data_IF_981816641386
#
_entry.id   IF_981816641386
#
_cell.length_a   1.000
_cell.length_b   1.000
_cell.length_c   1.000
_cell.angle_alpha   90.00
_cell.angle_beta   90.00
_cell.angle_gamma   90.00
#
_symmetry.space_group_name_H-M   'P 1'
#
loop_
_entity.id
_entity.type
_entity.pdbx_description
1 polymer ?
#
# COMPACT_ATOMS: atom_id res chain seq x y z
N UNK A 1 -5.36 7.29 -0.61
CA UNK A 1 -6.55 7.71 -0.71
C UNK A 1 -7.40 7.15 -1.65
N UNK A 2 -7.43 7.16 -3.10
CA UNK A 2 -8.24 6.78 -4.50
C UNK A 2 -8.18 5.53 -4.51
N UNK A 3 -6.67 5.00 -4.60
CA UNK A 3 -7.01 3.30 -5.19
C UNK A 3 -7.47 2.62 -3.40
N UNK A 4 -7.37 2.55 -2.74
CA UNK A 4 -7.57 2.04 -1.35
C UNK A 4 -8.64 2.20 -0.48
N UNK A 5 -8.41 3.61 0.26
CA UNK A 5 -9.95 4.04 0.93
C UNK A 5 -10.85 4.35 -0.32
N UNK A 6 -10.94 5.02 -1.10
CA UNK A 6 -12.13 5.55 -2.03
C UNK A 6 -12.50 4.05 -2.65
N UNK A 7 -11.85 2.64 -2.90
CA UNK A 7 -11.88 1.64 -3.64
C UNK A 7 -12.26 2.18 -5.29
N UNK A 8 -11.47 2.67 -5.76
CA UNK A 8 -11.63 3.45 -7.10
C UNK A 8 -9.65 2.69 -7.73
N UNK A 9 -9.32 1.26 -7.60
CA UNK A 9 -8.09 1.34 -8.50
C UNK A 9 -7.93 1.63 -9.73
N UNK A 10 -8.90 1.47 -10.82
CA UNK A 10 -8.70 2.03 -11.97
C UNK A 10 -7.95 3.45 -12.49
N UNK A 11 -8.95 4.46 -11.29
CA UNK A 11 -8.76 5.86 -11.54
C UNK A 11 -7.66 6.20 -11.10
N UNK A 12 -7.09 5.61 -9.99
CA UNK A 12 -6.13 5.82 -9.43
C UNK A 12 -5.03 5.25 -10.16
N UNK A 13 -4.43 3.48 -10.99
CA UNK A 13 -3.58 3.01 -11.81
C UNK A 13 -3.88 4.34 -12.89
N UNK A 14 -4.60 4.66 -13.65
CA UNK A 14 -4.62 5.48 -15.05
C UNK A 14 -3.74 7.02 -14.41
N UNK A 15 -4.41 7.43 -13.20
CA UNK A 15 -4.28 8.99 -12.93
C UNK A 15 -1.82 8.70 -12.22
N UNK A 16 -1.97 7.89 -11.76
CA UNK A 16 -0.60 7.80 -11.21
C UNK A 16 0.32 6.62 -11.42
N UNK A 17 -0.09 5.83 -12.52
CA UNK A 17 1.45 4.59 -12.83
C UNK A 17 1.79 5.63 -14.26
N UNK A 18 2.96 4.74 -14.36
CA UNK A 18 3.89 5.37 -15.75
C UNK A 18 3.25 4.61 -16.78
N UNK A 19 4.16 4.16 -17.91
CA UNK A 19 3.82 3.26 -19.38
C UNK A 19 4.01 2.00 -18.72
N UNK A 20 5.07 1.80 -17.65
CA UNK A 20 5.73 0.47 -17.38
C UNK A 20 5.04 0.75 -15.48
N UNK A 21 4.85 -0.28 -14.87
CA UNK A 21 5.46 -0.97 -13.59
C UNK A 21 5.71 -2.47 -13.46
N UNK A 22 6.97 -1.84 -12.28
CA UNK A 22 7.64 -3.25 -11.86
C UNK A 22 7.06 -2.96 -10.48
N UNK A 23 6.75 -4.79 -10.39
CA UNK A 23 6.21 -5.33 -8.59
C UNK A 23 7.69 -5.96 -8.44
N UNK A 24 8.01 -5.87 -7.33
CA UNK A 24 8.77 -6.43 -6.41
C UNK A 24 8.17 -7.54 -4.89
N UNK A 25 6.98 -6.97 -4.92
CA UNK A 25 6.23 -8.00 -3.83
C UNK A 25 6.32 -9.54 -4.53
N UNK A 26 6.22 -10.60 -3.91
CA UNK A 26 6.45 -11.73 -4.35
C UNK A 26 5.38 -12.53 -4.24
N UNK A 27 4.46 -11.72 -3.32
CA UNK A 27 2.76 -12.13 -3.52
C UNK A 27 1.84 -11.14 -4.49
N UNK A 28 2.55 -10.44 -4.97
CA UNK A 28 1.96 -9.68 -5.59
C UNK A 28 2.38 -9.89 -7.40
N UNK A 29 1.35 -9.87 -8.35
CA UNK A 29 1.36 -9.99 -9.68
C UNK A 29 2.06 -8.36 -10.75
N UNK A 30 2.96 -9.03 -11.23
CA UNK A 30 3.97 -7.86 -11.95
C UNK A 30 2.66 -7.29 -13.17
N UNK A 31 2.89 -5.37 -12.93
CA UNK A 31 1.75 -4.96 -13.94
C UNK A 31 0.77 -4.02 -12.85
N UNK A 32 -0.20 -3.35 -13.59
CA UNK A 32 -1.20 -2.30 -13.12
C UNK A 32 -2.12 -3.39 -12.43
N UNK A 33 -2.69 -4.53 -13.31
CA UNK A 33 -3.98 -5.63 -13.48
C UNK A 33 -4.13 -6.36 -12.07
N UNK A 34 -2.88 -6.70 -11.87
CA UNK A 34 -2.53 -7.30 -10.29
C UNK A 34 -3.39 -6.35 -9.06
N UNK A 35 -2.45 -5.29 -9.25
CA UNK A 35 -2.82 -4.60 -8.29
C UNK A 35 -4.58 -4.29 -8.28
N UNK A 36 -5.13 -3.77 -9.41
CA UNK A 36 -6.78 -3.47 -9.27
C UNK A 36 -7.48 -4.33 -9.09
N UNK A 37 -7.21 -6.12 -9.29
CA UNK A 37 -7.87 -6.92 -8.57
C UNK A 37 -7.17 -7.26 -7.25
N UNK A 38 -6.42 -6.98 -6.66
CA UNK A 38 -6.02 -7.21 -5.03
C UNK A 38 -7.12 -6.37 -4.39
N UNK A 39 -6.99 -5.05 -4.86
CA UNK A 39 -7.60 -3.69 -4.00
C UNK A 39 -9.18 -4.50 -4.06
N UNK A 40 -9.49 -4.83 -5.61
CA UNK A 40 -11.24 -5.32 -5.14
C UNK A 40 -11.62 -6.28 -4.53
N UNK A 41 -10.53 -7.52 -4.93
CA UNK A 41 -10.86 -8.53 -3.94
C UNK A 41 -10.56 -8.25 -2.15
N UNK A 42 -9.99 -7.57 -1.98
CA UNK A 42 -9.88 -7.03 0.02
C UNK A 42 -11.15 -5.69 0.28
N UNK A 43 -12.03 -5.67 -1.06
CA UNK A 43 -12.71 -4.49 -0.58
C UNK A 43 -14.30 -5.62 -0.38
N UNK A 44 -14.51 -6.71 -1.48
CA UNK A 44 -15.07 -7.53 -1.37
C UNK A 44 -15.36 -8.34 0.30
N UNK A 45 -13.83 -8.55 0.92
CA UNK A 45 -14.38 -9.44 1.55
C UNK A 45 -14.18 -8.87 2.89
N UNK A 46 -13.30 -7.59 2.87
CA UNK A 46 -13.29 -6.50 4.02
C UNK A 46 -13.75 -5.50 3.87
N UNK A 47 -15.18 -4.98 3.69
CA UNK A 47 -15.82 -3.72 3.23
C UNK A 47 -15.47 -2.52 3.69
N UNK A 48 -14.63 -2.62 5.19
CA UNK A 48 -14.48 -1.60 6.02
C UNK A 48 -13.00 -1.52 6.36
N UNK A 49 -12.77 -2.14 4.98
CA UNK A 49 -10.78 -1.97 5.24
C UNK A 49 -10.06 -0.36 4.81
N UNK A 50 -9.04 -0.06 5.59
CA UNK A 50 -8.31 0.97 5.23
C UNK A 50 -7.46 1.24 5.64
N UNK A 51 -6.25 2.08 5.10
CA UNK A 51 -4.95 2.72 5.19
C UNK A 51 -4.75 3.84 5.47
N UNK A 52 -4.36 4.03 6.67
CA UNK A 52 -3.93 5.03 7.43
C UNK A 52 -2.56 5.25 6.91
N UNK A 53 -1.97 6.76 6.14
CA UNK A 53 -0.72 7.10 5.93
C UNK A 53 -0.36 7.66 7.52
N UNK A 54 1.10 7.27 7.95
CA UNK A 54 1.55 7.43 9.00
C UNK A 54 2.73 8.20 9.01
N UNK A 55 3.53 8.17 8.19
CA UNK A 55 4.72 9.22 7.52
C UNK A 55 5.00 8.94 5.81
N UNK A 56 5.28 10.02 4.89
CA UNK A 56 5.46 9.68 3.74
C UNK A 56 7.27 10.39 3.89
N UNK A 57 8.38 10.02 3.21
CA UNK A 57 9.57 10.34 3.26
C UNK A 57 9.72 10.28 1.49
N UNK A 58 10.49 11.30 0.79
CA UNK A 58 10.87 11.40 -0.04
C UNK A 58 12.14 11.92 -0.68
N UNK A 59 12.82 11.47 -1.88
CA UNK A 59 14.31 11.63 -1.83
C UNK A 59 14.64 11.08 -3.18
N UNK A 60 15.30 12.28 -4.29
CA UNK A 60 15.89 11.94 -5.45
C UNK A 60 14.47 11.28 -6.58
N UNK A 61 14.20 10.17 -7.17
CA UNK A 61 13.23 9.37 -7.33
C UNK A 61 12.36 8.29 -6.59
N UNK A 62 12.40 8.80 -5.31
CA UNK A 62 11.87 7.31 -4.57
C UNK A 62 11.04 8.17 -3.51
N UNK A 63 9.80 7.61 -3.17
CA UNK A 63 8.90 7.74 -2.22
C UNK A 63 8.70 6.41 -1.25
N UNK A 64 8.64 6.75 -0.37
CA UNK A 64 8.66 5.65 0.85
C UNK A 64 7.01 6.28 1.98
N UNK A 65 5.96 5.28 1.92
CA UNK A 65 4.99 5.80 2.75
C UNK A 65 5.14 4.42 3.92
N UNK A 66 5.00 4.82 4.85
CA UNK A 66 4.83 3.98 6.07
C UNK A 66 3.66 4.25 6.62
N UNK A 67 2.55 3.01 6.79
CA UNK A 67 1.40 2.87 6.77
C UNK A 67 0.70 1.90 7.73
N UNK A 68 -0.59 1.95 8.28
CA UNK A 68 -1.18 1.53 8.88
C UNK A 68 -2.69 0.75 8.27
N UNK A 69 -2.50 -0.34 8.28
CA UNK A 69 -3.41 -1.19 7.36
C UNK A 69 -4.69 -2.02 8.38
N UNK A 70 -5.44 -2.08 7.78
CA UNK A 70 -6.76 -3.06 8.86
C UNK A 70 -7.59 -3.16 8.31
N UNK A 71 -7.88 -4.19 8.52
CA UNK A 71 -8.83 -5.28 7.30
C UNK A 71 -10.21 -5.13 8.17
N UNK A 72 -10.53 -5.29 9.28
CA UNK A 72 -11.70 -4.68 10.05
C UNK A 72 -11.86 -4.32 11.83
N UNK A 73 -12.88 -3.18 11.69
CA UNK A 73 -12.83 -2.67 12.65
C UNK A 73 -12.24 -2.95 13.69
N UNK A 74 -11.58 -2.94 14.50
CA UNK A 74 -11.18 -3.78 15.85
C UNK A 74 -9.83 -4.30 15.99
N UNK A 75 -9.20 -4.95 14.63
CA UNK A 75 -8.19 -5.21 13.96
C UNK A 75 -6.93 -4.66 14.22
N UNK A 76 -5.80 -5.19 14.73
CA UNK A 76 -4.33 -4.37 15.01
C UNK A 76 -4.12 -3.94 14.20
N UNK A 77 -4.28 -4.91 12.94
CA UNK A 77 -3.57 -4.52 11.87
C UNK A 77 -2.27 -4.76 10.73
N UNK A 78 -2.00 -4.38 10.23
CA UNK A 78 -0.36 -4.42 9.71
C UNK A 78 0.38 -3.05 10.06
N UNK A 79 1.84 -2.77 9.89
CA UNK A 79 2.60 -1.50 9.44
C UNK A 79 2.74 -2.16 7.90
N UNK A 80 3.05 -1.29 7.17
CA UNK A 80 3.87 -1.78 5.72
C UNK A 80 4.49 -0.34 5.37
N UNK A 81 5.65 -0.68 4.28
CA UNK A 81 6.18 0.03 4.16
C UNK A 81 6.38 -0.01 2.68
N UNK A 82 5.66 0.73 1.96
CA UNK A 82 5.84 0.93 0.41
C UNK A 82 6.46 1.60 0.16
N UNK A 83 7.70 0.79 -0.72
CA UNK A 83 8.64 2.12 -1.59
C UNK A 83 8.41 2.10 -3.03
N UNK A 84 8.18 3.19 -3.60
CA UNK A 84 7.74 3.71 -4.94
C UNK A 84 9.05 4.66 -5.41
N UNK A 85 9.28 3.82 -6.55
CA UNK A 85 10.31 4.82 -7.49
C UNK A 85 9.56 5.21 -8.55
N UNK A 86 9.85 6.35 -9.25
CA UNK A 86 9.05 7.69 -10.17
C UNK A 86 9.77 7.87 -11.24
N UNK A 87 9.39 7.83 -12.02
CA UNK A 87 9.83 8.64 -13.21
C UNK A 87 8.76 9.71 -13.77
N UNK A 88 9.04 11.34 -14.78
CA UNK A 88 8.29 12.14 -15.02
C UNK A 88 7.32 12.15 -13.77
N UNK A 89 7.25 12.24 -12.44
CA UNK A 89 6.07 11.88 -11.58
C UNK A 89 5.14 10.75 -11.63
N UNK A 90 5.14 9.47 -12.27
CA UNK A 90 4.71 8.84 -12.10
C UNK A 90 5.16 7.40 -11.24
N UNK A 91 4.65 6.73 -10.80
CA UNK A 91 4.73 5.58 -10.57
C UNK A 91 5.71 4.55 -11.55
N UNK A 92 6.27 3.90 -11.24
CA UNK A 92 6.84 3.16 -12.20
C UNK A 92 7.73 1.63 -11.78
N UNK A 93 7.81 1.82 -10.56
CA UNK A 93 8.33 0.33 -9.60
C UNK A 93 7.66 0.92 -8.13
N UNK A 94 7.61 -0.31 -7.41
CA UNK A 94 7.17 -0.66 -6.53
C UNK A 94 7.80 -2.31 -5.84
N UNK A 95 8.07 -1.80 -4.34
CA UNK A 95 8.46 -2.85 -2.95
C UNK A 95 7.91 -2.28 -2.07
N UNK A 96 7.58 -3.43 -1.31
CA UNK A 96 6.52 -3.14 -0.02
C UNK A 96 7.11 -4.54 1.29
N UNK A 97 7.23 -4.62 2.27
CA UNK A 97 7.53 -4.88 3.72
C UNK A 97 5.80 -4.90 4.06
N UNK A 98 5.43 -6.04 4.79
CA UNK A 98 4.16 -5.83 5.31
C UNK A 98 4.63 -6.72 7.00
N UNK A 99 3.91 -6.02 7.88
CA UNK A 99 4.36 -6.48 9.59
C UNK A 99 2.95 -6.61 10.16
N UNK A 100 2.56 -8.08 10.69
CA UNK A 100 1.15 -7.92 11.55
C UNK A 100 2.32 -6.65 12.80
N UNK A 101 0.67 -6.04 13.21
CA UNK A 101 1.40 -5.12 14.61
C UNK A 101 1.04 -6.42 15.40
N UNK A 102 2.20 -6.64 16.78
CA UNK A 102 2.33 -8.00 17.20
C UNK A 102 1.57 -8.09 18.78
N UNK A 103 1.38 -8.70 19.22
CA UNK A 103 0.47 -8.98 20.12
C UNK A 103 1.31 -9.08 21.47
N UNK A 104 1.90 -9.44 21.51
CA UNK A 104 2.77 -9.09 22.92
C UNK A 104 4.27 -8.13 21.71
N UNK A 105 4.85 -7.21 22.73
CA UNK A 105 5.82 -6.08 22.50
C UNK A 105 6.49 -5.67 23.15
N UNK A 106 7.71 -6.30 23.27
CA UNK A 106 8.59 -5.65 24.18
C UNK A 106 9.28 -4.23 24.48
N UNK A 107 8.39 -3.00 23.96
CA UNK A 107 8.05 -2.20 24.19
C UNK A 107 6.51 -1.40 24.30
N UNK A 108 6.97 -0.04 24.37
CA UNK A 108 5.29 0.50 24.71
C UNK A 108 5.12 1.56 23.46
N UNK A 109 6.28 1.61 22.41
CA UNK A 109 6.36 3.01 21.76
C UNK A 109 5.38 2.65 20.45
N UNK A 110 4.30 1.29 20.12
CA UNK A 110 3.78 0.98 19.41
C UNK A 110 4.38 0.76 18.16
N UNK A 111 3.93 0.20 16.62
CA UNK A 111 4.83 0.38 15.38
C UNK A 111 4.82 2.21 14.60
N UNK A 112 4.16 2.52 14.89
CA UNK A 112 3.58 3.74 14.27
C UNK A 112 4.41 5.27 14.93
#
# INVERSE_FOLDING_TARGET
ELAINQCKPEEAVAKYLGTYYRQHNPGAGDGPEPFIQAVKRIAQHFPDFRMESKRIIAGGDYVVLHSHLVLKPGDRGSAVVDIFRLENGKIVEHWDVVQEVPEPSANNNTMF
#
